data_IF_677376890767
#
_entry.id   IF_677376890767
#
_cell.length_a   1.000
_cell.length_b   1.000
_cell.length_c   1.000
_cell.angle_alpha   90.00
_cell.angle_beta   90.00
_cell.angle_gamma   90.00
#
_symmetry.space_group_name_H-M   'P 1'
#
loop_
_entity.id
_entity.type
_entity.pdbx_description
1 polymer ?
#
# COMPACT_ATOMS: atom_id res chain seq x y z
N UNK A 1 3.35 -28.18 -1.04
CA UNK A 1 2.26 -28.74 0.41
C UNK A 1 1.78 -27.99 0.36
N UNK A 2 1.10 -26.78 0.25
CA UNK A 2 0.25 -26.26 0.90
C UNK A 2 -1.01 -26.59 -0.39
N UNK A 3 -0.98 -26.90 -0.93
CA UNK A 3 -2.05 -27.04 -2.09
C UNK A 3 -3.00 -27.96 -1.96
N UNK A 4 -1.97 -29.09 -0.91
CA UNK A 4 -2.87 -30.50 -0.49
C UNK A 4 -3.98 -30.31 0.95
N UNK A 5 -3.68 -29.05 1.95
CA UNK A 5 -4.39 -28.85 2.98
C UNK A 5 -5.68 -28.21 1.85
N UNK A 6 -6.78 -28.78 2.51
CA UNK A 6 -8.36 -28.14 2.25
C UNK A 6 -8.65 -27.22 3.20
N UNK A 7 -8.07 -25.80 2.76
CA UNK A 7 -8.53 -24.76 3.60
C UNK A 7 -9.37 -24.24 3.32
N UNK A 8 -10.81 -24.10 4.74
CA UNK A 8 -11.94 -23.23 4.20
C UNK A 8 -11.46 -22.06 3.49
N UNK A 9 -12.42 -21.67 3.22
CA UNK A 9 -12.30 -20.13 2.56
C UNK A 9 -11.50 -18.81 3.43
N UNK A 10 -12.07 -19.20 4.67
CA UNK A 10 -11.88 -18.00 6.08
C UNK A 10 -9.94 -18.29 6.16
N UNK A 11 -9.77 -19.63 6.33
CA UNK A 11 -8.35 -20.03 6.52
C UNK A 11 -7.77 -19.56 5.25
N UNK A 12 -8.01 -19.66 4.04
CA UNK A 12 -7.20 -18.56 2.54
C UNK A 12 -6.75 -17.40 3.09
N UNK A 13 -8.21 -16.53 3.34
CA UNK A 13 -7.81 -15.39 3.96
C UNK A 13 -7.22 -14.75 4.73
N UNK A 14 -7.06 -15.60 5.99
CA UNK A 14 -6.08 -15.60 7.03
C UNK A 14 -4.54 -15.35 6.64
N UNK A 15 -4.54 -16.95 5.74
CA UNK A 15 -3.23 -17.04 5.23
C UNK A 15 -2.50 -15.67 4.57
N UNK A 16 -3.35 -15.09 3.49
CA UNK A 16 -3.33 -13.87 2.72
C UNK A 16 -2.86 -12.69 3.79
N UNK A 17 -3.42 -12.63 4.83
CA UNK A 17 -3.12 -11.79 5.66
C UNK A 17 -2.25 -11.89 7.01
N UNK A 18 -1.44 -13.04 6.83
CA UNK A 18 -0.27 -13.34 7.90
C UNK A 18 1.08 -12.76 6.76
N UNK A 19 0.87 -13.67 5.26
CA UNK A 19 2.16 -13.88 4.63
C UNK A 19 2.07 -12.95 3.68
N UNK A 20 1.07 -12.62 2.82
CA UNK A 20 1.19 -11.41 2.04
C UNK A 20 1.36 -10.38 2.41
N UNK A 21 0.39 -9.78 3.09
CA UNK A 21 0.35 -8.71 3.91
C UNK A 21 1.20 -8.12 4.61
N UNK A 22 2.35 -8.90 5.17
CA UNK A 22 3.45 -8.70 6.02
C UNK A 22 4.27 -8.35 5.30
N UNK A 23 4.17 -9.00 4.50
CA UNK A 23 5.65 -8.25 3.21
C UNK A 23 4.97 -7.32 2.74
N UNK A 24 3.96 -7.19 2.03
CA UNK A 24 3.52 -5.74 1.25
C UNK A 24 3.60 -4.46 2.27
N UNK A 25 3.34 -4.99 3.08
CA UNK A 25 3.08 -3.44 3.79
C UNK A 25 4.32 -3.24 3.77
N UNK A 26 5.61 -3.96 4.34
CA UNK A 26 7.18 -3.27 4.56
C UNK A 26 7.53 -2.66 2.95
N UNK A 27 7.51 -3.08 1.75
CA UNK A 27 7.69 -2.84 0.74
C UNK A 27 6.95 -1.90 0.29
N UNK A 28 5.29 -1.40 0.73
CA UNK A 28 4.66 -0.18 0.47
C UNK A 28 5.49 0.86 0.74
N UNK A 29 5.51 0.73 2.68
CA UNK A 29 6.13 1.93 3.46
C UNK A 29 7.27 2.56 2.31
N UNK A 30 7.91 1.96 1.69
CA UNK A 30 9.34 2.21 1.50
C UNK A 30 9.21 2.75 -0.34
N UNK A 31 8.62 2.02 -0.84
CA UNK A 31 8.28 2.57 -2.32
C UNK A 31 6.61 1.97 -2.75
N UNK A 32 6.63 3.57 -3.67
CA UNK A 32 5.11 3.61 -4.16
C UNK A 32 4.87 2.50 -5.07
N UNK A 33 3.95 1.23 -4.84
CA UNK A 33 3.66 0.29 -5.89
C UNK A 33 2.90 0.70 -7.53
N UNK A 34 3.69 0.62 -8.16
CA UNK A 34 2.99 0.65 -9.42
C UNK A 34 1.15 0.11 -9.79
N UNK A 35 0.59 1.21 -10.07
CA UNK A 35 -0.65 0.37 -10.47
C UNK A 35 -0.95 -1.05 -11.29
N UNK A 36 -0.30 -2.05 -12.16
CA UNK A 36 -0.54 -2.53 -12.82
C UNK A 36 -0.06 -3.73 -11.63
N UNK A 37 1.21 -3.35 -11.04
CA UNK A 37 1.94 -4.00 -9.58
C UNK A 37 0.44 -4.91 -8.63
N UNK A 38 -0.13 -3.29 -8.15
CA UNK A 38 -1.13 -4.00 -7.47
C UNK A 38 -2.57 -5.13 -8.13
N UNK A 39 -2.44 -4.60 -8.93
CA UNK A 39 -3.50 -5.55 -9.99
C UNK A 39 -3.59 -7.08 -10.46
N UNK A 40 -2.13 -6.73 -10.14
CA UNK A 40 -1.17 -8.26 -10.21
C UNK A 40 -1.57 -8.75 -8.87
N UNK A 41 -1.41 -8.39 -8.28
CA UNK A 41 -1.63 -9.16 -6.95
C UNK A 41 -2.56 -9.07 -6.15
N UNK A 42 -3.38 -8.46 -6.49
CA UNK A 42 -4.82 -8.26 -6.15
C UNK A 42 -5.70 -9.72 -6.94
N UNK A 43 -4.74 -9.94 -8.32
CA UNK A 43 -5.34 -11.56 -9.43
C UNK A 43 -4.89 -12.42 -8.69
N UNK A 44 -3.85 -12.03 -8.08
CA UNK A 44 -3.09 -13.37 -7.77
C UNK A 44 -3.71 -13.93 -6.21
N UNK A 45 -4.59 -13.02 -5.35
CA UNK A 45 -4.93 -12.94 -4.00
C UNK A 45 -6.73 -13.76 -4.70
N UNK A 46 -6.94 -13.21 -5.35
CA UNK A 46 -8.50 -14.10 -6.03
C UNK A 46 -8.27 -15.10 -6.37
N UNK A 47 -7.40 -14.94 -7.18
CA UNK A 47 -7.10 -16.46 -7.67
C UNK A 47 -6.67 -17.49 -6.54
N UNK A 48 -5.92 -17.34 -5.79
CA UNK A 48 -5.30 -17.71 -4.00
C UNK A 48 -6.75 -18.10 -3.42
N UNK A 49 -7.21 -17.37 -3.24
CA UNK A 49 -9.01 -17.76 -2.65
C UNK A 49 -9.82 -18.60 -3.18
N UNK A 50 -10.03 -18.63 -4.38
CA UNK A 50 -11.18 -19.49 -5.04
C UNK A 50 -10.12 -20.63 -5.76
N UNK A 51 -8.92 -21.14 -5.35
CA UNK A 51 -8.09 -21.95 -6.14
C UNK A 51 -8.40 -22.15 -7.47
N UNK A 52 -7.88 -21.05 -8.15
CA UNK A 52 -8.14 -20.92 -10.08
C UNK A 52 -9.44 -21.21 -10.72
N UNK A 53 -10.01 -21.24 -9.49
CA UNK A 53 -11.95 -21.04 -9.91
C UNK A 53 -12.22 -19.94 -10.33
N UNK A 54 -12.78 -19.37 -11.27
CA UNK A 54 -13.85 -18.51 -11.29
C UNK A 54 -14.41 -17.47 -10.22
N UNK A 55 -13.94 -16.50 -9.95
CA UNK A 55 -14.65 -15.95 -8.66
C UNK A 55 -15.95 -15.53 -8.77
N UNK A 56 -16.64 -16.95 -7.47
CA UNK A 56 -17.93 -16.61 -7.27
C UNK A 56 -18.41 -15.11 -6.65
N UNK A 57 -17.80 -14.52 -5.95
CA UNK A 57 -18.33 -12.97 -5.39
C UNK A 57 -16.99 -11.82 -5.69
N UNK A 58 -17.91 -10.93 -6.11
CA UNK A 58 -17.13 -9.44 -6.79
C UNK A 58 -16.16 -9.32 -6.18
N UNK A 59 -14.81 -8.45 -6.65
CA UNK A 59 -13.97 -8.10 -5.51
C UNK A 59 -14.35 -7.07 -4.38
N UNK A 60 -15.12 -6.09 -4.82
CA UNK A 60 -15.69 -4.89 -3.94
C UNK A 60 -16.25 -5.99 -2.39
N UNK A 61 -17.50 -6.75 -2.66
CA UNK A 61 -17.71 -7.53 -1.15
C UNK A 61 -16.41 -8.52 -0.65
N UNK A 62 -15.77 -8.79 -1.10
CA UNK A 62 -14.90 -9.60 -0.40
C UNK A 62 -14.10 -8.35 0.31
N UNK A 63 -13.39 -7.21 -0.23
CA UNK A 63 -13.12 -6.22 0.73
C UNK A 63 -13.40 -5.78 1.65
N UNK A 64 -15.14 -6.11 1.66
CA UNK A 64 -15.84 -5.72 2.59
C UNK A 64 -15.39 -5.71 4.17
N UNK A 65 -15.91 -5.13 5.30
CA UNK A 65 -15.53 -5.89 6.32
C UNK A 65 -15.98 -6.70 7.14
N UNK A 66 -15.72 -7.67 7.88
CA UNK A 66 -16.06 -9.07 7.97
C UNK A 66 -17.36 -8.77 8.97
N UNK A 67 -18.07 -7.63 9.71
CA UNK A 67 -19.35 -7.37 10.29
C UNK A 67 -19.85 -6.79 9.20
N UNK A 68 -19.83 -6.73 7.75
CA UNK A 68 -21.03 -6.21 6.35
C UNK A 68 -20.78 -7.52 5.65
N UNK A 69 -20.50 -8.80 6.37
CA UNK A 69 -20.39 -9.48 5.48
C UNK A 69 -19.31 -10.14 4.46
N UNK A 70 -18.22 -9.30 4.46
CA UNK A 70 -17.13 -9.79 3.42
C UNK A 70 -16.45 -10.06 4.17
N UNK A 71 -14.94 -10.64 3.39
CA UNK A 71 -14.15 -11.43 3.59
C UNK A 71 -13.04 -10.68 4.59
N UNK A 72 -12.33 -9.08 5.18
CA UNK A 72 -12.20 -8.34 5.30
C UNK A 72 -10.57 -8.48 5.28
N UNK A 73 -10.51 -8.31 3.79
CA UNK A 73 -8.85 -8.33 2.88
C UNK A 73 -8.90 -7.11 3.04
N UNK A 74 -7.78 -6.63 3.31
CA UNK A 74 -6.96 -4.88 3.13
C UNK A 74 -7.01 -5.09 1.77
N UNK A 75 -7.62 -3.39 1.28
CA UNK A 75 -7.55 -3.09 -0.03
C UNK A 75 -6.22 -2.14 -0.10
N UNK A 76 -5.50 -3.00 -0.78
CA UNK A 76 -4.12 -2.44 -1.25
C UNK A 76 -3.87 -1.08 -1.37
N UNK A 77 -4.88 -0.31 -2.13
CA UNK A 77 -4.30 0.97 -2.76
C UNK A 77 -4.82 2.17 -1.28
N UNK A 78 -5.92 1.98 -0.91
CA UNK A 78 -6.55 2.26 0.19
C UNK A 78 -4.74 2.35 1.71
N UNK A 79 -4.62 0.89 1.69
CA UNK A 79 -3.85 0.93 2.58
C UNK A 79 -2.28 1.91 1.92
N UNK A 80 -2.09 1.97 1.10
CA UNK A 80 -0.67 2.36 0.48
C UNK A 80 -1.16 4.62 0.65
N UNK A 81 -2.39 4.72 0.43
CA UNK A 81 -2.54 6.35 1.06
C UNK A 81 -2.27 6.30 2.50
N UNK A 82 -2.84 5.33 3.66
CA UNK A 82 -3.17 5.22 4.71
C UNK A 82 -1.41 5.69 4.98
N UNK A 83 -0.37 4.75 4.69
CA UNK A 83 1.10 4.53 5.17
C UNK A 83 1.64 5.76 4.34
N UNK A 84 1.45 6.71 3.54
CA UNK A 84 1.84 7.84 2.84
C UNK A 84 1.36 8.48 3.76
N UNK A 85 -0.13 8.65 4.50
CA UNK A 85 -0.61 9.44 5.58
C UNK A 85 0.01 9.82 6.65
N UNK A 86 0.62 8.15 7.09
CA UNK A 86 1.21 7.99 8.06
C UNK A 86 2.48 8.89 8.72
N UNK A 87 3.13 8.87 7.46
CA UNK A 87 4.69 9.30 6.89
C UNK A 87 4.32 11.14 6.67
N UNK A 88 3.65 11.64 6.14
CA UNK A 88 3.44 12.88 6.10
C UNK A 88 2.58 13.51 7.22
N UNK A 89 1.96 12.64 8.40
CA UNK A 89 1.39 13.23 9.83
C UNK A 89 3.06 12.94 10.68
N UNK A 90 3.99 12.64 10.46
CA UNK A 90 5.17 11.92 11.59
C UNK A 90 6.13 13.60 10.98
N UNK A 91 6.24 14.07 9.48
CA UNK A 91 6.44 14.90 8.88
C UNK A 91 6.30 16.14 9.38
N UNK A 92 4.95 16.43 9.61
CA UNK A 92 4.08 17.75 9.79
C UNK A 92 4.17 17.93 11.67
N UNK A 93 4.77 16.72 12.43
CA UNK A 93 4.57 16.75 14.13
C UNK A 93 5.82 17.51 13.98
N UNK A 94 5.43 18.71 14.74
CA UNK A 94 7.07 19.65 15.46
C UNK A 94 8.08 19.23 16.29
N UNK A 95 7.73 18.27 17.43
CA UNK A 95 8.38 17.42 18.21
C UNK A 95 9.10 16.07 17.67
N UNK A 96 8.33 15.74 16.50
CA UNK A 96 9.34 14.61 15.82
C UNK A 96 10.63 15.35 15.14
N UNK A 97 12.25 15.41 16.04
CA UNK A 97 12.93 15.71 15.23
C UNK A 97 13.98 14.42 15.06
N UNK A 98 14.31 14.04 13.47
CA UNK A 98 14.83 12.56 13.14
C UNK A 98 15.72 13.48 11.67
N UNK A 99 16.51 12.50 12.18
CA UNK A 99 17.51 12.84 10.77
C UNK A 99 17.07 12.80 8.88
N UNK A 100 15.93 11.75 9.24
CA UNK A 100 15.68 12.06 7.56
C UNK A 100 14.59 13.14 7.39
N UNK A 101 13.96 13.37 8.23
CA UNK A 101 13.15 14.81 8.12
C UNK A 101 13.74 16.06 7.51
N UNK A 102 15.23 16.18 8.37
CA UNK A 102 16.16 17.36 7.70
C UNK A 102 16.86 17.04 6.55
N UNK A 103 16.91 15.59 6.52
CA UNK A 103 17.27 15.08 4.71
C UNK A 103 16.15 15.58 3.83
N UNK A 104 15.10 15.22 4.00
CA UNK A 104 13.62 15.59 3.47
C UNK A 104 13.46 16.87 3.33
N UNK A 105 13.65 17.82 4.40
CA UNK A 105 13.64 19.28 4.31
C UNK A 105 14.47 19.58 3.07
N UNK A 106 15.62 19.33 3.54
CA UNK A 106 16.74 19.35 2.33
C UNK A 106 16.28 18.94 0.71
N UNK A 107 16.02 17.98 0.33
CA UNK A 107 15.96 17.46 -0.71
C UNK A 107 14.59 18.31 -1.44
N UNK A 108 13.79 18.75 -0.78
CA UNK A 108 12.42 19.40 -0.92
C UNK A 108 12.79 20.82 -1.34
N UNK A 109 13.67 21.35 -0.52
CA UNK A 109 14.01 22.63 -0.76
C UNK A 109 14.63 23.04 -2.51
N UNK A 110 15.92 21.63 -2.58
CA UNK A 110 16.74 21.64 -3.92
C UNK A 110 15.62 21.23 -5.20
N UNK A 111 14.92 20.42 -4.88
CA UNK A 111 14.51 19.90 -6.12
C UNK A 111 12.63 20.24 -6.21
N UNK A 112 11.79 20.86 -5.26
CA UNK A 112 10.64 21.41 -4.91
C UNK A 112 11.15 22.97 -5.01
N UNK A 113 10.52 23.63 -5.60
CA UNK A 113 9.90 25.40 -5.54
C UNK A 113 8.89 25.53 -4.58
N UNK A 114 8.68 24.47 -3.55
CA UNK A 114 7.65 24.78 -2.90
C UNK A 114 7.87 25.17 -1.43
N UNK A 115 7.36 27.01 -1.26
CA UNK A 115 7.72 27.49 0.09
C UNK A 115 6.45 26.45 0.48
N UNK A 116 6.92 25.76 2.25
CA UNK A 116 6.49 25.02 2.97
C UNK A 116 5.15 24.81 3.06
N UNK A 117 3.98 25.02 2.08
CA UNK A 117 2.75 25.50 2.68
C UNK A 117 1.75 24.89 1.87
N UNK A 118 1.52 23.67 2.25
CA UNK A 118 0.23 22.59 2.14
C UNK A 118 0.36 22.41 0.80
N UNK A 119 1.04 21.78 -0.09
CA UNK A 119 1.30 21.23 -1.48
C UNK A 119 1.40 20.00 -1.31
N UNK A 120 2.19 19.36 -0.34
CA UNK A 120 2.38 18.23 0.13
C UNK A 120 1.00 17.28 0.17
N UNK A 121 0.11 18.05 0.20
CA UNK A 121 -1.17 16.99 -0.11
C UNK A 121 -1.44 16.03 -1.44
N UNK A 122 -0.29 16.86 -2.45
CA UNK A 122 -0.95 16.71 -3.78
C UNK A 122 0.65 15.69 -4.17
N UNK A 123 1.34 15.46 -3.46
CA UNK A 123 2.47 14.41 -3.95
C UNK A 123 1.74 12.61 -4.13
N UNK A 124 0.62 12.50 -4.72
CA UNK A 124 0.73 11.90 -6.32
C UNK A 124 1.96 12.76 -6.96
N UNK A 125 3.03 11.32 -6.56
CA UNK A 125 4.34 11.19 -7.12
C UNK A 125 4.05 11.02 -8.56
N UNK A 126 4.14 12.64 -9.08
CA UNK A 126 3.78 13.22 -10.90
C UNK A 126 5.03 12.55 -11.13
N UNK A 127 5.37 11.74 -12.29
CA UNK A 127 6.28 11.17 -12.95
C UNK A 127 7.51 11.92 -12.65
N UNK A 128 7.06 13.42 -13.16
CA UNK A 128 8.13 14.40 -13.40
C UNK A 128 8.86 14.66 -11.90
N UNK A 129 8.37 14.69 -10.79
CA UNK A 129 9.17 14.91 -9.54
C UNK A 129 10.30 13.75 -9.41
N UNK A 130 9.71 12.08 -10.04
CA UNK A 130 10.37 11.20 -10.07
C UNK A 130 11.86 11.32 -10.80
N UNK A 131 11.66 11.81 -12.48
CA UNK A 131 12.38 11.75 -13.23
C UNK A 131 13.18 12.78 -12.46
N UNK A 132 13.27 14.02 -11.57
CA UNK A 132 14.31 14.64 -10.88
C UNK A 132 14.86 14.05 -10.39
N UNK A 133 14.91 13.05 -9.70
CA UNK A 133 15.77 12.39 -8.39
C UNK A 133 16.98 12.09 -9.03
N UNK A 134 18.10 11.92 -8.83
CA UNK A 134 18.90 11.33 -8.84
C UNK A 134 19.15 9.35 -9.08
N UNK A 135 19.43 9.24 -10.07
CA UNK A 135 19.07 7.95 -9.96
C UNK A 135 20.11 7.18 -8.67
N UNK A 136 19.39 6.44 -7.95
CA UNK A 136 20.07 5.39 -6.89
C UNK A 136 20.39 4.19 -7.55
#
# INVERSE_FOLDING_TARGET
MWNMRRLSIHGRCSLIQCLIVSQLWYTMAVLPLPEWVQNDINNMIIKFIWRNKPSAIKYNTIIGGKKSGGLGIPNLKLKGHALALKWLKKFFCPEYCCNWKAIMCYVLRQYGNLELDYALFNIHFVKSFLEKLPVF
#
